data_IF_864484002237
#
_entry.id   IF_864484002237
#
_cell.length_a   1.000
_cell.length_b   1.000
_cell.length_c   1.000
_cell.angle_alpha   90.00
_cell.angle_beta   90.00
_cell.angle_gamma   90.00
#
_symmetry.space_group_name_H-M   'P 1'
#
loop_
_entity.id
_entity.type
_entity.pdbx_description
1 polymer ?
#
# COMPACT_ATOMS: atom_id res chain seq x y z
N UNK A 1 -15.54 10.87 27.62
CA UNK A 1 -17.14 11.10 27.59
C UNK A 1 -17.52 10.25 29.38
N UNK A 2 -19.04 10.63 29.42
CA UNK A 2 -19.45 10.19 30.67
C UNK A 2 -20.10 9.14 30.25
N UNK A 3 -20.70 8.55 31.65
CA UNK A 3 -21.27 7.21 31.59
C UNK A 3 -22.49 6.89 31.00
N UNK A 4 -22.51 5.83 30.08
CA UNK A 4 -23.95 5.50 29.51
C UNK A 4 -24.98 5.29 30.54
N UNK A 5 -26.30 5.34 30.51
CA UNK A 5 -27.33 5.19 31.06
C UNK A 5 -27.36 3.71 31.49
N UNK A 6 -26.96 3.10 30.50
CA UNK A 6 -27.08 1.64 30.90
C UNK A 6 -25.85 0.46 31.38
N UNK A 7 -24.73 1.35 31.32
CA UNK A 7 -23.43 0.10 31.78
C UNK A 7 -23.17 0.75 33.28
N UNK A 8 -23.50 -0.66 34.35
CA UNK A 8 -22.87 -0.84 35.07
C UNK A 8 -21.43 -1.64 34.70
N UNK A 9 -20.20 -0.86 35.17
CA UNK A 9 -18.54 -1.79 34.45
C UNK A 9 -17.81 -0.85 35.82
N UNK A 10 -16.79 -1.61 35.61
CA UNK A 10 -15.76 -2.16 36.81
C UNK A 10 -14.76 -0.85 36.46
N UNK A 11 -14.37 -0.31 37.56
CA UNK A 11 -13.34 0.89 37.34
C UNK A 11 -11.93 -0.22 36.83
N UNK A 12 -11.04 0.55 36.15
CA UNK A 12 -9.83 0.05 35.66
C UNK A 12 -8.43 0.53 37.08
N UNK A 13 -9.13 0.61 38.18
CA UNK A 13 -7.85 0.87 39.37
C UNK A 13 -8.34 0.38 40.33
N UNK A 14 -9.86 0.66 41.06
CA UNK A 14 -10.04 -0.38 42.06
C UNK A 14 -11.17 -1.19 42.04
N UNK A 15 -11.66 -1.78 41.26
CA UNK A 15 -12.45 -2.84 40.40
C UNK A 15 -13.70 -2.32 41.42
N UNK A 16 -13.87 -1.75 41.64
CA UNK A 16 -15.16 -0.87 42.05
C UNK A 16 -16.15 -0.86 41.22
N UNK A 17 -17.50 -0.92 40.79
CA UNK A 17 -18.70 -0.37 40.07
C UNK A 17 -18.76 0.98 39.71
N UNK A 18 -18.80 1.38 38.40
CA UNK A 18 -19.04 2.87 37.93
C UNK A 18 -20.26 2.44 37.47
N UNK A 19 -21.06 3.64 37.66
CA UNK A 19 -22.29 3.78 37.22
C UNK A 19 -22.37 5.57 36.88
N UNK A 20 -23.75 5.43 35.83
CA UNK A 20 -23.87 6.80 36.04
C UNK A 20 -24.04 7.73 37.13
N UNK A 21 -24.18 7.54 38.12
CA UNK A 21 -24.09 9.13 39.19
C UNK A 21 -22.40 8.90 39.67
N UNK A 22 -21.40 7.59 38.67
CA UNK A 22 -19.93 8.14 39.30
C UNK A 22 -19.62 8.98 39.07
N UNK A 23 -18.62 9.79 39.44
CA UNK A 23 -17.82 10.93 38.83
C UNK A 23 -16.82 10.10 38.10
N UNK A 24 -16.67 9.67 36.68
CA UNK A 24 -16.13 8.74 35.85
C UNK A 24 -15.75 9.00 34.70
N UNK A 25 -14.78 8.89 34.08
CA UNK A 25 -14.22 9.23 32.36
C UNK A 25 -13.68 7.79 32.01
N UNK A 26 -14.42 7.64 30.58
CA UNK A 26 -13.57 6.74 30.13
C UNK A 26 -12.51 7.01 29.27
N UNK A 27 -11.25 6.09 29.85
CA UNK A 27 -9.99 6.30 28.55
C UNK A 27 -10.70 6.07 27.58
N UNK A 28 -9.78 7.20 26.45
CA UNK A 28 -10.31 6.82 24.89
C UNK A 28 -8.96 6.22 24.00
N UNK A 29 -7.81 6.23 24.91
CA UNK A 29 -6.88 5.02 24.75
C UNK A 29 -7.29 3.47 24.08
N UNK A 30 -6.54 2.87 24.31
CA UNK A 30 -7.07 1.09 23.75
C UNK A 30 -7.85 0.32 24.82
N UNK A 31 -7.22 0.57 26.07
CA UNK A 31 -8.32 -0.30 27.13
C UNK A 31 -9.55 -0.05 27.15
N UNK A 32 -10.43 1.05 26.50
CA UNK A 32 -11.35 1.56 27.22
C UNK A 32 -11.93 1.26 28.27
N UNK A 33 -11.46 1.07 29.23
CA UNK A 33 -12.04 1.08 30.79
C UNK A 33 -12.11 2.44 31.42
N UNK A 34 -13.14 2.25 32.46
CA UNK A 34 -13.77 3.59 33.34
C UNK A 34 -12.88 3.79 34.09
N UNK A 35 -12.84 4.96 34.62
CA UNK A 35 -11.85 5.42 35.96
C UNK A 35 -12.46 6.02 36.52
N UNK A 36 -13.24 5.97 37.87
CA UNK A 36 -13.39 6.92 39.22
C UNK A 36 -12.31 8.17 38.97
N UNK A 37 -12.78 9.29 38.72
CA UNK A 37 -11.77 10.38 38.74
C UNK A 37 -10.76 10.69 39.73
N UNK A 38 -11.30 10.38 41.27
CA UNK A 38 -10.36 10.26 42.17
C UNK A 38 -9.34 8.31 41.97
N UNK A 39 -9.70 8.17 41.21
CA UNK A 39 -8.45 7.04 41.49
C UNK A 39 -7.70 7.17 40.59
N UNK A 40 -7.53 7.73 39.38
CA UNK A 40 -6.66 8.66 38.69
C UNK A 40 -6.25 10.02 38.47
N UNK A 41 -6.63 10.28 39.79
CA UNK A 41 -6.20 11.78 40.54
C UNK A 41 -6.86 13.18 39.92
N UNK A 42 -8.10 12.80 39.31
CA UNK A 42 -8.59 14.20 38.85
C UNK A 42 -9.23 14.42 39.65
N UNK A 43 -9.27 16.02 40.27
CA UNK A 43 -9.73 16.92 40.77
C UNK A 43 -11.14 17.04 40.45
N UNK A 44 -12.31 17.41 41.58
CA UNK A 44 -13.66 18.01 40.94
C UNK A 44 -13.80 18.84 39.89
N UNK A 45 -12.94 20.21 40.06
CA UNK A 45 -12.98 21.11 39.14
C UNK A 45 -12.58 21.12 38.36
N UNK A 46 -11.49 20.50 37.60
CA UNK A 46 -11.03 19.57 36.58
C UNK A 46 -11.92 18.57 35.91
N UNK A 47 -13.13 17.75 36.64
CA UNK A 47 -13.67 16.96 36.19
C UNK A 47 -14.72 17.72 35.60
N UNK A 48 -15.21 18.56 36.33
CA UNK A 48 -15.97 19.47 35.53
C UNK A 48 -15.85 19.80 34.55
N UNK A 49 -14.39 20.61 34.35
CA UNK A 49 -13.98 21.62 33.15
C UNK A 49 -14.04 20.11 31.96
N UNK A 50 -13.34 18.62 31.99
CA UNK A 50 -13.31 18.07 31.17
C UNK A 50 -14.86 17.77 30.53
N UNK A 51 -15.88 17.53 31.89
CA UNK A 51 -17.01 17.37 31.22
C UNK A 51 -17.84 18.26 30.59
N UNK A 52 -17.39 19.36 30.46
CA UNK A 52 -17.91 21.05 30.00
C UNK A 52 -17.42 20.61 28.63
N UNK A 53 -16.11 20.94 28.29
CA UNK A 53 -15.07 20.32 27.39
C UNK A 53 -15.75 19.19 26.67
N UNK A 54 -16.55 18.07 26.51
CA UNK A 54 -17.07 17.19 26.31
C UNK A 54 -16.53 16.59 25.06
N UNK A 55 -16.61 16.56 23.91
CA UNK A 55 -15.61 15.68 22.83
C UNK A 55 -15.02 16.67 22.52
N UNK A 56 -14.38 17.90 22.74
CA UNK A 56 -13.30 18.95 22.60
C UNK A 56 -12.05 17.97 23.07
N UNK A 57 -12.07 17.45 23.98
CA UNK A 57 -10.72 16.82 24.66
C UNK A 57 -10.74 15.17 25.03
N UNK A 58 -9.73 14.89 24.61
CA UNK A 58 -9.22 13.11 24.88
C UNK A 58 -8.41 12.95 26.12
N UNK A 59 -8.91 12.02 26.75
CA UNK A 59 -8.71 11.75 28.10
C UNK A 59 -8.11 10.18 28.08
N UNK A 60 -6.60 10.15 28.38
CA UNK A 60 -6.14 8.28 27.72
C UNK A 60 -5.77 8.27 29.57
N UNK A 61 -5.96 7.20 30.18
CA UNK A 61 -5.28 6.64 31.49
C UNK A 61 -3.54 6.67 31.17
N UNK A 62 -2.55 6.43 32.16
CA UNK A 62 -1.51 6.43 32.12
C UNK A 62 -0.80 5.31 31.63
N UNK A 63 -1.72 3.91 31.58
CA UNK A 63 -1.31 2.86 31.22
C UNK A 63 -1.49 3.24 29.22
N UNK A 64 -2.27 4.06 29.06
CA UNK A 64 -2.52 3.99 27.71
C UNK A 64 -1.67 5.11 27.15
N UNK A 65 -1.14 6.13 27.81
CA UNK A 65 -0.17 7.21 27.36
C UNK A 65 1.45 6.25 26.96
N UNK A 66 1.72 5.61 28.24
CA UNK A 66 3.42 5.00 28.36
C UNK A 66 2.92 3.38 27.50
N UNK A 67 1.74 3.24 26.23
CA UNK A 67 1.10 2.39 24.99
C UNK A 67 1.60 0.69 26.19
N UNK A 68 1.32 0.98 26.93
CA UNK A 68 1.33 -0.35 27.96
C UNK A 68 -0.51 -1.06 27.99
N UNK A 69 -0.96 -1.82 27.16
CA UNK A 69 -2.83 -2.42 27.66
C UNK A 69 -2.44 -3.45 27.93
N UNK A 70 -3.19 -4.42 29.19
CA UNK A 70 -3.23 -5.80 29.30
C UNK A 70 -4.46 -5.81 29.12
N UNK A 71 -5.34 -5.12 28.41
CA UNK A 71 -7.13 -5.54 28.08
C UNK A 71 -6.97 -6.66 26.89
N UNK A 72 -7.52 -8.01 26.74
CA UNK A 72 -7.38 -8.78 25.91
C UNK A 72 -8.75 -8.00 24.82
N UNK A 73 -9.99 -7.27 25.45
CA UNK A 73 -11.08 -7.19 25.10
C UNK A 73 -10.95 -5.57 24.12
N UNK A 74 -10.17 -4.78 24.49
CA UNK A 74 -9.13 -3.46 24.06
C UNK A 74 -8.52 -3.61 22.69
N UNK A 75 -7.63 -5.31 22.38
CA UNK A 75 -7.06 -5.52 21.10
C UNK A 75 -8.38 -5.81 19.81
N UNK A 76 -9.01 -6.84 20.67
CA UNK A 76 -10.47 -7.02 20.06
C UNK A 76 -11.21 -5.98 19.14
N UNK A 77 -11.35 -4.95 20.06
CA UNK A 77 -12.16 -3.77 19.87
C UNK A 77 -11.31 -2.79 18.61
N UNK A 78 -10.37 -2.59 19.16
CA UNK A 78 -8.92 -2.19 18.24
C UNK A 78 -8.90 -2.55 15.95
N UNK A 79 -9.02 -3.80 16.25
CA UNK A 79 -9.01 -4.48 15.26
C UNK A 79 -10.80 -4.36 14.78
N UNK A 80 -11.72 -4.74 15.50
CA UNK A 80 -12.71 -4.36 14.63
C UNK A 80 -13.16 -2.94 14.01
N UNK A 81 -12.69 -1.65 15.13
CA UNK A 81 -12.67 -0.56 15.12
C UNK A 81 -11.81 -0.17 13.44
N UNK A 82 -10.54 -0.78 13.13
CA UNK A 82 -9.45 -0.88 12.10
C UNK A 82 -10.47 -1.04 10.99
N UNK A 83 -11.20 -2.46 10.84
CA UNK A 83 -11.81 -3.29 10.00
C UNK A 83 -13.12 -2.35 9.34
N UNK A 84 -13.74 -1.63 10.47
CA UNK A 84 -15.02 -0.61 10.39
C UNK A 84 -14.57 0.57 9.28
N UNK A 85 -13.57 1.08 10.05
CA UNK A 85 -12.62 2.41 9.51
C UNK A 85 -12.43 2.27 8.15
N UNK A 86 -11.63 0.70 7.92
CA UNK A 86 -11.06 0.54 6.63
C UNK A 86 -12.50 -0.30 5.55
N UNK A 87 -13.17 -0.58 5.76
CA UNK A 87 -14.85 -0.92 4.98
C UNK A 87 -15.50 0.29 4.38
N UNK A 88 -15.07 1.08 5.67
CA UNK A 88 -16.06 2.68 5.31
C UNK A 88 -15.01 3.24 4.46
N UNK A 89 -13.73 3.70 4.39
CA UNK A 89 -12.70 4.19 3.73
C UNK A 89 -11.45 3.43 3.44
N UNK A 90 -11.19 2.78 2.46
CA UNK A 90 -9.79 1.69 2.47
C UNK A 90 -8.83 2.96 1.93
N UNK A 91 -8.78 4.32 1.81
CA UNK A 91 -7.88 4.68 1.88
C UNK A 91 -7.37 5.71 2.79
N UNK A 92 -8.04 5.34 4.27
CA UNK A 92 -7.37 5.26 5.50
C UNK A 92 -5.87 4.05 5.49
N UNK A 93 -5.57 3.31 4.87
CA UNK A 93 -4.23 2.86 4.55
C UNK A 93 -3.47 3.74 3.87
N UNK A 94 -2.84 4.68 4.38
CA UNK A 94 -1.89 5.48 3.40
C UNK A 94 -0.86 4.93 3.25
N UNK A 95 -0.17 3.82 3.52
CA UNK A 95 1.29 3.16 3.20
C UNK A 95 0.81 1.40 3.74
N UNK A 96 1.48 0.67 2.70
CA UNK A 96 1.62 -0.46 2.39
C UNK A 96 3.00 -0.95 2.03
N UNK A 97 3.70 -2.10 1.78
CA UNK A 97 4.78 -2.47 1.86
C UNK A 97 4.24 -3.54 0.72
N UNK A 98 5.24 -3.29 -0.64
CA UNK A 98 4.48 -4.72 -1.63
C UNK A 98 5.36 -6.09 -1.19
N UNK A 99 4.43 -7.29 -1.16
CA UNK A 99 4.63 -8.41 -1.11
C UNK A 99 5.29 -9.24 -2.19
N UNK A 100 5.81 -8.59 -2.78
CA UNK A 100 6.44 -9.07 -4.40
C UNK A 100 7.18 -7.90 -4.66
N UNK A 101 8.35 -7.89 -5.48
CA UNK A 101 8.67 -7.65 -6.58
C UNK A 101 8.18 -7.54 -8.05
N UNK A 102 7.91 -6.28 -8.29
CA UNK A 102 6.99 -6.13 -9.47
C UNK A 102 7.79 -5.68 -10.39
N UNK A 103 8.17 -6.59 -12.24
CA UNK A 103 8.27 -5.89 -13.03
C UNK A 103 8.13 -6.12 -14.26
N UNK A 104 8.67 -5.62 -15.41
CA UNK A 104 8.05 -5.39 -16.86
C UNK A 104 9.63 -6.55 -17.26
N UNK A 105 9.34 -7.76 -19.02
CA UNK A 105 10.55 -7.97 -19.19
C UNK A 105 11.00 -7.15 -20.71
N UNK A 106 11.44 -6.94 -20.65
CA UNK A 106 12.25 -5.84 -21.96
C UNK A 106 13.57 -6.61 -22.59
N UNK A 107 13.86 -5.99 -23.53
CA UNK A 107 14.95 -6.39 -24.04
C UNK A 107 15.78 -4.82 -23.49
N UNK A 108 17.37 -5.65 -23.18
CA UNK A 108 18.54 -4.03 -22.95
C UNK A 108 19.41 -4.38 -24.01
N UNK A 109 20.13 -3.66 -24.59
CA UNK A 109 21.60 -4.34 -25.32
C UNK A 109 22.57 -5.14 -24.27
N UNK A 110 22.94 -6.07 -25.08
CA UNK A 110 23.84 -6.93 -24.40
C UNK A 110 25.35 -6.45 -24.00
N UNK A 111 25.47 -6.71 -22.81
CA UNK A 111 26.92 -6.50 -22.39
C UNK A 111 27.75 -8.06 -22.08
N UNK A 112 29.28 -8.28 -22.85
CA UNK A 112 29.55 -9.15 -23.15
C UNK A 112 30.10 -9.15 -21.63
N UNK A 113 30.17 -10.44 -21.56
CA UNK A 113 30.80 -10.88 -20.10
C UNK A 113 29.95 -11.07 -18.26
N UNK A 114 28.93 -9.62 -18.79
CA UNK A 114 27.62 -9.48 -17.51
C UNK A 114 26.23 -10.72 -17.86
N UNK A 115 26.21 -10.21 -19.32
CA UNK A 115 24.90 -11.10 -19.58
C UNK A 115 25.44 -12.41 -20.21
N UNK A 116 24.47 -13.78 -19.86
CA UNK A 116 24.39 -14.63 -20.64
C UNK A 116 24.14 -14.76 -21.84
N UNK A 117 25.28 -15.68 -22.20
CA UNK A 117 25.08 -15.72 -23.96
C UNK A 117 24.15 -16.50 -24.32
N UNK A 118 22.91 -17.64 -23.61
CA UNK A 118 22.07 -17.98 -23.88
C UNK A 118 20.93 -17.20 -23.90
N UNK A 119 20.89 -15.95 -23.33
CA UNK A 119 19.97 -15.01 -23.57
C UNK A 119 20.25 -13.80 -25.00
N UNK A 120 21.87 -13.73 -25.51
CA UNK A 120 21.79 -12.81 -26.62
C UNK A 120 20.92 -13.42 -27.57
N UNK A 121 20.00 -12.48 -28.19
CA UNK A 121 19.39 -12.03 -29.60
C UNK A 121 20.28 -10.88 -30.37
N UNK A 122 20.33 -11.29 -31.72
CA UNK A 122 20.42 -10.44 -32.50
C UNK A 122 19.22 -9.99 -33.43
N UNK A 123 19.19 -8.95 -33.26
CA UNK A 123 17.86 -8.21 -34.26
C UNK A 123 18.50 -7.07 -34.78
N UNK A 124 18.22 -6.18 -35.93
CA UNK A 124 18.31 -5.21 -37.01
C UNK A 124 20.03 -5.09 -36.97
N UNK A 125 20.55 -6.06 -36.42
CA UNK A 125 22.02 -6.06 -36.92
C UNK A 125 23.08 -5.95 -35.12
N UNK A 126 21.93 -5.50 -34.01
CA UNK A 126 22.07 -5.20 -32.79
C UNK A 126 22.25 -6.07 -31.90
N UNK A 127 23.19 -6.35 -30.80
CA UNK A 127 23.01 -7.75 -29.55
C UNK A 127 22.20 -7.20 -29.16
N UNK A 128 20.93 -8.02 -28.33
CA UNK A 128 20.61 -7.57 -27.19
C UNK A 128 20.01 -8.64 -26.20
N UNK A 129 20.03 -8.56 -24.82
CA UNK A 129 19.82 -9.31 -24.10
C UNK A 129 18.20 -9.22 -23.64
N UNK A 130 17.71 -10.95 -23.71
CA UNK A 130 16.61 -10.86 -23.80
C UNK A 130 16.29 -11.21 -22.17
N UNK A 131 14.82 -11.45 -22.40
CA UNK A 131 14.14 -11.52 -21.06
C UNK A 131 14.05 -10.76 -19.75
N UNK A 132 15.07 -9.97 -20.11
CA UNK A 132 15.77 -8.99 -18.61
C UNK A 132 14.61 -8.26 -17.35
N UNK A 133 14.65 -8.32 -16.61
CA UNK A 133 13.26 -8.24 -15.60
C UNK A 133 13.66 -6.89 -15.61
N UNK A 134 12.65 -5.70 -15.66
CA UNK A 134 12.88 -4.51 -15.58
C UNK A 134 12.35 -4.52 -13.90
N UNK A 135 13.06 -3.75 -12.74
CA UNK A 135 12.00 -4.50 -11.84
C UNK A 135 11.40 -2.39 -11.85
N UNK A 136 10.16 -2.39 -11.34
CA UNK A 136 9.28 -1.42 -11.02
C UNK A 136 8.99 -1.35 -9.62
N UNK A 137 8.95 -2.39 -8.92
CA UNK A 137 8.51 -2.11 -7.28
C UNK A 137 9.23 -3.29 -6.48
N UNK A 138 10.31 -3.07 -5.46
CA UNK A 138 11.01 -4.33 -4.95
C UNK A 138 10.21 -4.88 -4.09
N UNK A 139 9.94 -5.54 -3.89
CA UNK A 139 9.31 -6.62 -2.21
C UNK A 139 10.02 -5.78 -0.55
N UNK A 140 8.93 -5.75 -0.33
CA UNK A 140 9.33 -4.51 1.22
C UNK A 140 9.14 -3.64 0.84
N UNK A 141 9.66 -2.95 -0.74
CA UNK A 141 9.10 -1.41 -0.82
C UNK A 141 7.85 -0.98 -0.29
N UNK A 142 7.48 0.48 0.65
CA UNK A 142 7.17 1.58 1.27
C UNK A 142 6.44 2.35 -0.18
N UNK A 143 4.86 2.04 -0.30
CA UNK A 143 4.47 2.32 -1.49
C UNK A 143 3.09 3.33 -0.47
N UNK A 144 3.29 4.58 -1.22
CA UNK A 144 1.87 5.29 -0.65
C UNK A 144 0.89 5.44 -1.26
N UNK A 145 -0.37 5.53 -0.73
CA UNK A 145 -1.83 5.42 -1.59
C UNK A 145 -1.71 6.46 -2.89
N UNK A 146 -2.08 6.32 -3.71
CA UNK A 146 -1.66 7.92 -4.83
C UNK A 146 -0.63 7.90 -5.62
N UNK A 147 0.53 6.95 -5.08
CA UNK A 147 1.87 7.05 -5.40
C UNK A 147 1.94 6.17 -6.48
N UNK A 148 2.91 6.94 -7.82
CA UNK A 148 3.10 5.99 -9.36
C UNK A 148 4.51 5.63 -9.31
N UNK A 149 4.86 4.66 -9.45
CA UNK A 149 5.89 4.67 -10.19
C UNK A 149 5.86 4.55 -11.63
N UNK A 150 6.79 5.59 -12.70
CA UNK A 150 6.88 5.85 -14.00
C UNK A 150 7.89 5.51 -14.19
N UNK A 151 7.72 4.32 -15.48
CA UNK A 151 9.07 4.00 -16.57
C UNK A 151 9.14 4.59 -17.77
N UNK A 152 9.99 4.90 -18.65
CA UNK A 152 9.72 4.88 -20.14
C UNK A 152 10.79 4.34 -20.50
N UNK A 153 10.05 3.45 -21.72
CA UNK A 153 10.48 2.55 -23.12
C UNK A 153 10.00 2.78 -24.13
N UNK A 154 11.49 2.25 -25.21
CA UNK A 154 11.10 2.38 -26.93
C UNK A 154 11.04 1.46 -27.27
N UNK A 155 10.13 1.42 -28.21
CA UNK A 155 9.75 0.19 -29.39
C UNK A 155 11.11 -0.09 -29.41
N UNK A 156 11.34 -1.92 -30.06
CA UNK A 156 12.49 -2.36 -30.11
C UNK A 156 12.70 -2.27 -31.81
N UNK A 157 11.77 -1.71 -32.62
CA UNK A 157 11.54 -1.80 -34.06
C UNK A 157 11.03 -0.50 -34.28
N UNK A 158 11.27 0.71 -35.45
CA UNK A 158 10.94 1.75 -35.29
C UNK A 158 9.40 1.58 -36.05
N UNK A 159 8.92 0.02 -37.00
CA UNK A 159 7.92 -0.07 -37.87
C UNK A 159 6.98 -0.76 -36.73
N UNK A 160 7.09 -1.18 -35.66
CA UNK A 160 6.74 -1.80 -34.86
C UNK A 160 5.21 -1.22 -34.48
N UNK A 161 3.89 -1.56 -34.91
CA UNK A 161 2.63 -1.15 -34.58
C UNK A 161 1.77 -1.45 -33.52
N UNK A 162 2.64 -2.58 -32.70
CA UNK A 162 1.91 -3.02 -31.62
C UNK A 162 2.73 -3.37 -30.67
N UNK A 163 3.18 -2.84 -29.35
CA UNK A 163 3.89 -2.78 -27.80
C UNK A 163 2.60 -3.95 -26.83
N UNK A 164 3.52 -5.17 -26.52
CA UNK A 164 3.40 -6.37 -25.88
C UNK A 164 4.02 -5.94 -24.68
N UNK A 165 3.84 -5.64 -23.52
CA UNK A 165 4.19 -5.78 -22.40
C UNK A 165 4.16 -6.36 -21.39
N UNK A 166 4.88 -7.63 -20.59
CA UNK A 166 4.42 -8.53 -19.95
C UNK A 166 4.86 -8.07 -17.99
N UNK A 167 3.99 -8.00 -17.62
CA UNK A 167 4.30 -7.96 -16.06
C UNK A 167 4.30 -8.84 -15.60
N UNK A 168 5.13 -9.01 -14.81
CA UNK A 168 6.13 -10.04 -13.78
C UNK A 168 5.78 -10.12 -12.01
N UNK A 169 5.45 -10.67 -11.59
CA UNK A 169 5.99 -10.61 -9.83
C UNK A 169 7.01 -11.98 -9.73
N UNK A 170 7.65 -11.72 -8.30
CA UNK A 170 8.43 -12.75 -7.67
C UNK A 170 8.83 -12.37 -6.20
N UNK A 171 9.00 -13.30 -5.71
CA UNK A 171 9.53 -13.10 -3.88
C UNK A 171 10.96 -12.78 -3.48
N UNK A 172 12.01 -12.76 -5.30
CA UNK A 172 12.79 -12.37 -5.36
C UNK A 172 13.46 -11.05 -4.88
N UNK A 173 14.43 -10.52 -4.30
CA UNK A 173 14.83 -8.91 -4.41
C UNK A 173 15.14 -8.43 -5.52
N UNK A 174 16.13 -8.90 -6.24
CA UNK A 174 16.99 -8.73 -7.06
C UNK A 174 16.62 -9.68 -8.06
N UNK A 175 15.76 -9.87 -8.95
CA UNK A 175 15.16 -10.47 -10.24
C UNK A 175 15.89 -10.28 -11.49
N UNK A 176 17.11 -10.97 -12.06
CA UNK A 176 17.52 -10.44 -13.36
C UNK A 176 16.86 -10.96 -14.38
N UNK A 177 16.10 -12.05 -14.50
CA UNK A 177 15.60 -12.31 -15.41
C UNK A 177 13.98 -12.47 -15.19
N UNK A 178 13.20 -13.00 -16.69
CA UNK A 178 11.71 -13.14 -15.79
C UNK A 178 11.63 -14.63 -16.24
N UNK A 179 13.08 -15.13 -16.57
CA UNK A 179 13.03 -17.20 -16.50
C UNK A 179 13.58 -17.07 -15.10
N UNK A 180 13.74 -16.67 -14.28
CA UNK A 180 14.53 -16.94 -13.35
C UNK A 180 13.43 -17.52 -12.22
N UNK A 181 13.82 -18.32 -11.19
CA UNK A 181 12.83 -19.10 -10.81
C UNK A 181 11.90 -18.34 -9.50
N UNK A 182 11.06 -18.45 -9.97
CA UNK A 182 9.68 -17.79 -8.77
C UNK A 182 9.33 -17.25 -9.61
N UNK A 183 9.70 -16.48 -10.94
CA UNK A 183 9.08 -15.34 -11.73
C UNK A 183 8.24 -16.12 -12.50
N UNK A 184 6.71 -15.36 -12.05
CA UNK A 184 5.22 -15.67 -12.40
C UNK A 184 4.98 -14.63 -13.55
N UNK A 185 4.60 -14.36 -14.91
CA UNK A 185 3.76 -13.28 -15.45
C UNK A 185 2.43 -13.66 -14.89
N UNK A 186 1.79 -11.88 -14.19
CA UNK A 186 0.75 -11.53 -13.66
C UNK A 186 -0.13 -10.90 -14.87
N UNK A 187 0.12 -10.27 -15.62
CA UNK A 187 -0.38 -9.53 -16.45
C UNK A 187 0.23 -9.26 -18.03
N UNK A 188 -0.61 -8.96 -19.08
CA UNK A 188 -0.32 -8.45 -20.09
C UNK A 188 -1.03 -7.17 -20.48
N UNK A 189 -0.36 -5.80 -21.25
CA UNK A 189 -0.87 -5.03 -22.06
C UNK A 189 -0.58 -5.30 -23.40
N UNK A 190 -1.39 -4.28 -24.23
CA UNK A 190 -1.30 -4.26 -25.35
C UNK A 190 -1.58 -3.12 -25.68
N UNK A 191 -0.69 -2.07 -26.33
CA UNK A 191 -0.90 -0.83 -26.53
C UNK A 191 -0.90 -1.24 -28.53
N UNK A 192 -1.82 -0.79 -28.82
CA UNK A 192 -1.68 -0.27 -30.23
C UNK A 192 -0.98 1.37 -30.97
N UNK A 193 -0.21 1.16 -31.78
CA UNK A 193 0.72 2.52 -32.24
C UNK A 193 0.31 2.74 -33.66
N UNK A 194 -0.55 3.62 -33.68
CA UNK A 194 -1.49 4.11 -34.48
C UNK A 194 -0.04 5.10 -35.93
N UNK A 195 0.31 4.58 -36.96
CA UNK A 195 1.90 4.35 -37.69
C UNK A 195 0.92 6.23 -38.47
N UNK A 196 2.12 6.98 -38.24
CA UNK A 196 2.27 7.79 -39.75
C UNK A 196 3.56 7.11 -40.43
N UNK A 197 3.92 6.77 -41.76
CA UNK A 197 5.16 6.04 -41.83
C UNK A 197 6.56 7.54 -41.83
N UNK A 198 7.37 6.95 -42.38
CA UNK A 198 8.34 7.25 -42.28
C UNK A 198 8.76 8.13 -40.95
N UNK A 199 8.78 7.22 -39.72
CA UNK A 199 9.40 7.94 -38.40
C UNK A 199 10.96 7.76 -38.50
N UNK A 200 11.49 8.87 -37.91
CA UNK A 200 12.85 8.66 -37.99
C UNK A 200 13.50 9.04 -36.49
N UNK A 201 12.68 8.99 -35.58
CA UNK A 201 12.58 8.98 -34.06
C UNK A 201 11.99 7.80 -33.24
N UNK A 202 12.28 6.69 -32.16
CA UNK A 202 11.64 5.67 -31.75
C UNK A 202 10.58 6.42 -31.20
N UNK A 203 9.21 5.70 -31.01
CA UNK A 203 8.37 6.08 -30.41
C UNK A 203 8.79 6.24 -28.34
N UNK A 204 8.22 6.95 -27.72
CA UNK A 204 8.19 7.00 -26.13
C UNK A 204 7.28 6.34 -25.25
N UNK A 205 7.05 5.55 -24.80
CA UNK A 205 6.29 4.48 -24.07
C UNK A 205 5.79 4.89 -22.36
N UNK A 206 5.20 5.98 -21.68
CA UNK A 206 5.11 5.70 -20.60
C UNK A 206 4.45 4.96 -19.75
N UNK A 207 5.23 3.85 -19.04
CA UNK A 207 4.50 2.94 -18.63
C UNK A 207 4.52 3.91 -16.52
N UNK A 208 3.12 3.14 -16.01
CA UNK A 208 2.87 3.63 -14.83
C UNK A 208 2.65 2.47 -13.77
N UNK A 209 2.42 2.68 -12.71
CA UNK A 209 2.05 1.41 -12.07
C UNK A 209 2.01 2.29 -10.99
N UNK A 210 0.48 2.44 -10.74
CA UNK A 210 -0.27 2.82 -9.42
C UNK A 210 -0.97 1.48 -8.06
N UNK A 211 -0.51 2.14 -7.14
CA UNK A 211 -0.65 1.44 -5.85
C UNK A 211 -1.95 2.00 -5.11
N UNK A 212 -3.06 1.34 -5.72
CA UNK A 212 -4.78 1.73 -4.83
C UNK A 212 -4.70 0.88 -3.43
N UNK A 213 -5.81 0.69 -2.57
CA UNK A 213 -5.75 0.27 -1.23
C UNK A 213 -5.55 -1.31 -1.88
N UNK A 214 -6.55 -2.16 -2.73
CA UNK A 214 -6.62 -3.50 -3.32
C UNK A 214 -6.11 -4.16 -4.09
N UNK A 215 -5.46 -2.87 -5.53
CA UNK A 215 -5.12 -3.48 -6.50
C UNK A 215 -3.84 -2.82 -7.00
N UNK A 216 -3.12 -3.39 -7.78
CA UNK A 216 -1.91 -2.86 -8.55
C UNK A 216 -2.77 -2.50 -10.18
N UNK A 217 -2.71 -0.96 -10.15
CA UNK A 217 -2.84 -0.96 -11.61
C UNK A 217 -1.75 -0.89 -12.49
N UNK A 218 -1.53 -1.37 -13.54
CA UNK A 218 -0.33 -1.33 -14.48
C UNK A 218 -0.84 -1.04 -15.99
N UNK A 219 -0.15 0.61 -16.11
CA UNK A 219 -0.64 1.28 -17.36
C UNK A 219 0.31 1.62 -18.57
N UNK A 220 -0.12 1.77 -19.76
CA UNK A 220 1.20 2.29 -20.69
C UNK A 220 0.49 3.13 -21.72
N UNK A 221 1.02 4.36 -21.86
CA UNK A 221 0.80 5.42 -22.96
C UNK A 221 1.92 5.76 -23.75
N UNK A 222 1.49 5.68 -25.22
CA UNK A 222 1.59 6.03 -26.10
C UNK A 222 2.00 7.67 -25.72
N UNK A 223 3.75 8.44 -25.87
CA UNK A 223 3.34 9.82 -25.27
C UNK A 223 2.82 10.78 -26.72
N UNK A 224 3.14 10.41 -27.39
CA UNK A 224 3.04 11.01 -28.85
C UNK A 224 1.02 10.75 -29.26
N UNK A 225 0.55 9.84 -29.27
CA UNK A 225 -1.02 10.22 -29.91
C UNK A 225 -1.59 10.20 -28.75
N UNK A 226 -1.32 9.72 -27.28
CA UNK A 226 -1.91 9.55 -26.33
C UNK A 226 -2.94 8.31 -25.88
N UNK A 227 -2.62 7.67 -27.12
CA UNK A 227 -3.34 6.27 -26.93
C UNK A 227 -2.68 5.07 -25.62
N UNK A 228 -3.13 4.88 -24.65
CA UNK A 228 -3.69 4.04 -23.84
C UNK A 228 -3.97 3.24 -23.54
N UNK A 229 -3.48 2.14 -22.78
CA UNK A 229 -4.37 0.82 -22.09
C UNK A 229 -3.64 0.48 -20.35
N UNK A 230 -4.34 0.21 -19.78
CA UNK A 230 -3.98 -0.48 -18.97
C UNK A 230 -4.97 -1.91 -17.65
N UNK A 231 -4.03 -2.45 -16.93
CA UNK A 231 -5.14 -3.56 -16.57
C UNK A 231 -4.90 -3.39 -14.92
N UNK A 232 -5.42 -4.27 -14.07
CA UNK A 232 -5.57 -4.33 -12.51
C UNK A 232 -5.28 -5.55 -12.24
N UNK A 233 -4.28 -5.84 -11.14
CA UNK A 233 -4.06 -7.12 -10.80
C UNK A 233 -4.43 -6.73 -8.92
N UNK A 234 -5.19 -7.96 -8.58
CA UNK A 234 -5.49 -8.09 -7.07
C UNK A 234 -4.24 -8.70 -6.44
N UNK A 235 -4.24 -8.21 -5.27
CA UNK A 235 -2.87 -8.64 -4.63
C UNK A 235 -3.31 -10.04 -3.76
N UNK A 236 -4.01 -10.31 -3.91
CA UNK A 236 -5.00 -12.00 -3.11
C UNK A 236 -4.63 -13.01 -3.63
N UNK A 237 -3.62 -13.55 -4.57
CA UNK A 237 -3.27 -14.81 -5.37
C UNK A 237 -2.15 -15.11 -4.68
#
# INVERSE_FOLDING_TARGET
KMVPTRSITKCGVCDKNVSKNSRAIQCEGICHLWFHSICVDILTEEYQYISDLGNKIIWKCDKCRSGQSTNPTGVALCVLRGAVLYGLNPEVVIMRKSQHTYGIGVLKPFQRGNHPLEKLVLRDNREWCADVFDTLVSVNQSLYAGESVLRRYTPANLSQNVIILHIYCTDAAQPQFVTDEGVQRVGTLRLELTSELGREKPREILTRLIFSSTELTVSAMDLETASYTDTSLTFLS
#
